data_IF_406675850720
#
_entry.id   IF_406675850720
#
_cell.length_a   1.000
_cell.length_b   1.000
_cell.length_c   1.000
_cell.angle_alpha   90.00
_cell.angle_beta   90.00
_cell.angle_gamma   90.00
#
_symmetry.space_group_name_H-M   'P 1'
#
loop_
_entity.id
_entity.type
_entity.pdbx_description
1 polymer ?
#
# COMPACT_ATOMS: atom_id res chain seq x y z
N UNK A 1 2.47 0.46 -12.11
CA UNK A 1 1.72 0.58 -11.28
C UNK A 1 2.60 -0.01 -9.41
N UNK A 2 2.88 -0.93 -9.52
CA UNK A 2 3.63 -1.39 -8.39
C UNK A 2 4.68 -0.30 -8.08
N UNK A 3 5.66 -0.04 -9.02
CA UNK A 3 6.60 1.24 -8.08
C UNK A 3 6.30 2.43 -7.82
N UNK A 4 5.04 3.16 -8.47
CA UNK A 4 3.95 4.60 -7.97
C UNK A 4 3.68 4.21 -6.72
N UNK A 5 3.20 2.82 -6.11
CA UNK A 5 2.96 2.64 -4.96
C UNK A 5 4.16 2.61 -4.06
N UNK A 6 4.78 1.65 -4.28
CA UNK A 6 6.02 1.84 -3.69
C UNK A 6 6.64 3.01 -3.14
N UNK A 7 6.76 3.69 -4.01
CA UNK A 7 7.47 5.02 -3.91
C UNK A 7 6.21 6.06 -3.28
N UNK A 8 5.29 6.00 -3.14
CA UNK A 8 3.94 6.79 -2.27
C UNK A 8 4.28 6.53 -1.07
N UNK A 9 4.68 5.45 -0.41
CA UNK A 9 4.12 4.11 0.66
C UNK A 9 5.71 4.98 0.87
N UNK A 10 6.92 4.69 0.55
CA UNK A 10 8.28 5.38 0.93
C UNK A 10 8.07 6.36 1.64
N UNK A 11 7.40 7.55 1.35
CA UNK A 11 7.32 9.07 1.78
C UNK A 11 6.05 9.08 2.91
N UNK A 12 5.18 8.08 3.51
CA UNK A 12 4.63 8.08 4.60
C UNK A 12 5.11 7.59 5.61
N UNK A 13 5.30 8.19 7.18
CA UNK A 13 5.85 7.47 8.07
C UNK A 13 5.50 5.76 8.20
N UNK A 14 6.06 5.15 8.68
CA UNK A 14 6.02 3.78 9.56
C UNK A 14 5.59 4.11 10.80
N UNK A 15 4.61 2.51 11.11
CA UNK A 15 3.72 2.93 12.42
C UNK A 15 3.99 1.57 13.17
N UNK A 16 4.76 1.62 14.28
CA UNK A 16 4.01 0.27 14.81
C UNK A 16 2.99 0.09 15.79
N UNK A 17 2.12 -0.85 15.17
CA UNK A 17 0.77 -0.61 15.71
C UNK A 17 -0.01 -2.06 15.90
N UNK A 18 -1.05 -2.13 16.48
CA UNK A 18 -1.87 -3.72 16.37
C UNK A 18 -2.68 -3.18 15.06
N UNK A 19 -3.08 -3.74 14.66
CA UNK A 19 -3.81 -3.82 13.18
C UNK A 19 -4.67 -4.60 12.33
N UNK A 20 -6.02 -4.99 12.21
CA UNK A 20 -6.82 -5.79 12.39
C UNK A 20 -7.46 -5.73 10.62
N UNK A 21 -7.51 -7.46 10.23
CA UNK A 21 -7.72 -7.59 8.87
C UNK A 21 -8.93 -8.80 8.87
N UNK A 22 -10.09 -8.17 8.35
CA UNK A 22 -11.09 -9.45 8.59
C UNK A 22 -10.81 -10.43 7.24
N UNK A 23 -11.52 -11.37 7.00
CA UNK A 23 -11.38 -12.16 5.51
C UNK A 23 -12.56 -12.66 6.09
N UNK A 24 -13.52 -13.54 4.88
CA UNK A 24 -14.86 -13.85 4.41
C UNK A 24 -14.05 -15.75 4.48
N UNK A 25 -14.33 -16.68 5.33
CA UNK A 25 -14.06 -17.75 4.94
C UNK A 25 -13.01 -18.20 6.16
N UNK A 26 -12.97 -19.66 6.45
CA UNK A 26 -12.04 -20.31 7.51
C UNK A 26 -10.77 -20.40 6.94
N UNK A 27 -9.75 -19.20 7.37
CA UNK A 27 -8.85 -20.32 7.13
C UNK A 27 -8.25 -20.49 8.61
N UNK A 28 -8.16 -22.32 8.65
CA UNK A 28 -7.87 -23.17 9.69
C UNK A 28 -6.93 -23.13 10.32
N UNK A 29 -6.74 -23.54 11.54
CA UNK A 29 -5.28 -23.78 12.52
C UNK A 29 -4.87 -25.00 12.13
N UNK A 30 -5.52 -26.07 11.09
CA UNK A 30 -5.05 -27.03 10.28
C UNK A 30 -4.02 -27.09 9.38
N UNK A 31 -4.86 -25.97 8.85
CA UNK A 31 -3.12 -25.49 7.30
C UNK A 31 -2.02 -25.04 8.29
N UNK A 32 -0.89 -25.75 7.98
CA UNK A 32 0.30 -25.92 8.15
C UNK A 32 0.65 -24.75 8.44
N UNK A 33 0.47 -23.67 7.38
CA UNK A 33 0.85 -22.13 7.31
C UNK A 33 0.54 -21.46 9.10
N UNK A 34 -0.86 -21.47 9.41
CA UNK A 34 -0.95 -21.04 10.31
C UNK A 34 -1.41 -21.97 12.02
N UNK A 35 -0.54 -22.88 12.04
CA UNK A 35 0.04 -23.70 13.39
C UNK A 35 0.50 -22.19 14.30
N UNK A 36 0.07 -22.60 15.56
CA UNK A 36 0.94 -21.40 16.37
C UNK A 36 2.59 -21.82 16.55
N UNK A 37 2.97 -20.69 16.51
CA UNK A 37 4.83 -21.12 16.88
C UNK A 37 4.96 -20.93 15.20
N UNK A 38 4.70 -21.22 14.05
CA UNK A 38 4.84 -20.98 13.15
C UNK A 38 5.73 -19.62 12.31
N UNK A 39 6.25 -19.79 11.40
CA UNK A 39 6.92 -18.55 10.77
C UNK A 39 6.06 -18.13 9.40
N UNK A 40 5.64 -17.28 8.59
CA UNK A 40 5.37 -17.21 7.41
C UNK A 40 5.70 -15.67 6.60
N UNK A 41 5.69 -15.38 5.24
CA UNK A 41 6.00 -14.14 4.50
C UNK A 41 4.28 -14.11 4.31
N UNK A 42 4.08 -12.82 4.25
CA UNK A 42 2.84 -12.08 4.32
C UNK A 42 2.66 -11.46 2.52
N UNK A 43 2.99 -12.20 1.52
CA UNK A 43 2.96 -11.61 -0.07
C UNK A 43 2.68 -10.08 -0.19
N UNK A 44 1.49 -10.26 -0.02
CA UNK A 44 0.67 -9.40 -0.48
C UNK A 44 0.13 -8.06 0.26
N UNK A 45 0.25 -6.88 -0.26
CA UNK A 45 -0.59 -5.59 0.48
C UNK A 45 -1.90 -6.11 0.51
N UNK A 46 -2.04 -5.32 2.00
CA UNK A 46 -3.37 -6.08 2.98
C UNK A 46 -3.94 -4.92 3.44
N UNK A 47 -4.93 -4.33 3.09
CA UNK A 47 -5.86 -3.19 3.86
C UNK A 47 -6.24 -3.40 5.09
N UNK A 48 -6.18 -2.84 5.88
CA UNK A 48 -6.33 -3.74 7.71
C UNK A 48 -6.19 -2.42 8.04
N UNK A 49 -7.41 -2.09 9.41
CA UNK A 49 -7.66 -0.96 10.43
C UNK A 49 -6.95 -1.33 11.07
N UNK A 50 -6.86 0.44 11.86
CA UNK A 50 -6.31 0.35 12.97
C UNK A 50 -7.43 0.06 14.33
N UNK A 51 -8.48 -0.03 13.88
CA UNK A 51 -9.52 0.11 14.80
C UNK A 51 -9.98 -1.51 15.41
N UNK A 52 -10.42 -2.39 16.22
CA UNK A 52 -10.66 -3.07 16.12
C UNK A 52 -11.83 -3.90 15.90
N UNK A 53 -12.76 -3.46 16.14
CA UNK A 53 -14.55 -3.50 15.71
C UNK A 53 -14.30 -3.21 13.82
N UNK A 54 -13.85 -4.06 13.00
CA UNK A 54 -14.18 -4.22 11.59
C UNK A 54 -15.35 -4.63 11.94
N UNK A 55 -16.23 -5.56 13.02
CA UNK A 55 -17.56 -6.38 12.79
C UNK A 55 -18.40 -5.60 11.95
N UNK A 56 -19.03 -4.29 11.89
CA UNK A 56 -19.98 -3.71 11.77
C UNK A 56 -19.71 -3.40 10.36
N UNK A 57 -18.96 -3.63 9.31
CA UNK A 57 -18.63 -3.33 7.92
C UNK A 57 -18.64 -4.86 7.26
N UNK A 58 -19.63 -5.21 6.84
CA UNK A 58 -20.35 -6.59 6.12
C UNK A 58 -18.64 -6.42 5.05
N UNK A 59 -18.10 -5.56 4.48
CA UNK A 59 -17.04 -5.74 3.34
C UNK A 59 -15.85 -6.37 4.02
N UNK A 60 -15.86 -6.18 5.31
CA UNK A 60 -14.66 -6.73 5.92
C UNK A 60 -14.55 -7.70 6.44
N UNK A 61 -15.03 -8.17 7.76
CA UNK A 61 -15.54 -9.42 8.42
C UNK A 61 -17.21 -9.73 8.37
N UNK A 62 -18.01 -8.68 8.83
CA UNK A 62 -19.18 -8.84 8.89
C UNK A 62 -19.74 -10.03 9.59
N UNK A 63 -20.62 -10.14 10.15
CA UNK A 63 -21.13 -10.37 11.86
C UNK A 63 -21.43 -12.22 11.42
N UNK A 64 -21.90 -12.72 10.45
CA UNK A 64 -22.02 -14.25 10.34
C UNK A 64 -21.22 -14.37 9.24
N UNK A 65 -21.83 -16.09 9.42
CA UNK A 65 -20.92 -17.08 8.40
C UNK A 65 -19.95 -17.10 8.92
N UNK A 66 -18.98 -18.27 8.17
CA UNK A 66 -17.45 -18.49 8.56
C UNK A 66 -16.49 -17.42 8.27
N UNK A 67 -15.81 -17.42 9.14
CA UNK A 67 -15.12 -16.15 8.95
C UNK A 67 -13.77 -15.84 9.85
N UNK A 68 -12.16 -15.14 9.39
CA UNK A 68 -10.97 -15.01 10.03
C UNK A 68 -11.03 -13.55 10.31
N UNK A 69 -10.38 -13.32 11.40
CA UNK A 69 -9.86 -11.97 11.98
C UNK A 69 -8.33 -12.41 12.07
N UNK A 70 -7.58 -11.84 10.98
CA UNK A 70 -6.19 -11.00 11.93
C UNK A 70 -6.03 -10.40 12.56
N UNK A 71 -5.54 -10.34 13.79
CA UNK A 71 -4.59 -9.52 14.60
C UNK A 71 -3.16 -9.67 14.11
N UNK A 72 -2.74 -8.29 13.68
CA UNK A 72 -1.35 -8.33 13.58
C UNK A 72 -0.55 -7.06 14.26
N UNK A 73 0.44 -7.51 14.92
CA UNK A 73 1.06 -6.44 15.82
C UNK A 73 2.14 -6.20 14.45
N UNK A 74 2.01 -4.54 14.14
CA UNK A 74 2.66 -4.70 12.81
C UNK A 74 4.00 -3.44 13.22
N UNK A 75 4.98 -3.82 12.74
CA UNK A 75 6.30 -2.61 13.15
C UNK A 75 6.82 -1.60 11.71
N UNK A 76 5.64 -1.94 10.69
CA UNK A 76 5.69 -0.87 9.64
C UNK A 76 5.09 -1.00 8.31
N UNK A 77 3.68 -0.37 9.68
CA UNK A 77 2.78 -0.26 8.77
C UNK A 77 2.71 1.16 8.30
N UNK A 78 1.65 1.36 7.14
CA UNK A 78 1.67 2.76 6.70
C UNK A 78 0.19 3.46 6.64
N UNK A 79 0.05 4.24 7.61
CA UNK A 79 -1.30 4.83 7.65
C UNK A 79 -1.83 5.68 6.31
N UNK A 80 -2.46 5.20 5.47
CA UNK A 80 -3.42 5.53 4.18
C UNK A 80 -4.12 6.31 4.29
N UNK A 81 -5.18 6.30 5.41
CA UNK A 81 -6.41 7.13 5.79
C UNK A 81 -6.64 8.37 4.97
N UNK A 82 -5.89 9.14 4.99
CA UNK A 82 -5.67 10.72 4.03
C UNK A 82 -5.71 10.47 2.79
N UNK A 83 -5.07 9.12 1.79
CA UNK A 83 -5.40 8.60 0.27
C UNK A 83 -6.23 7.99 0.22
N UNK A 84 -6.68 6.91 0.99
CA UNK A 84 -8.46 6.08 0.55
C UNK A 84 -9.39 6.87 -0.02
N UNK A 85 -9.70 5.47 -0.62
CA UNK A 85 -11.39 5.86 -0.99
C UNK A 85 -12.21 6.14 0.25
N UNK A 86 -12.05 5.40 1.47
CA UNK A 86 -12.86 5.24 2.49
C UNK A 86 -12.37 6.34 3.93
N UNK A 87 -12.37 7.07 4.31
CA UNK A 87 -11.61 7.78 4.70
C UNK A 87 -12.06 7.76 6.33
N UNK A 88 -13.01 6.84 6.60
CA UNK A 88 -13.79 6.39 7.84
C UNK A 88 -13.36 5.30 8.73
N UNK A 89 -12.26 4.34 7.37
CA UNK A 89 -11.91 3.01 8.05
C UNK A 89 -10.65 2.96 8.82
N UNK A 90 -9.73 4.36 8.86
CA UNK A 90 -8.35 4.71 9.76
C UNK A 90 -7.67 3.30 8.86
N UNK A 91 -7.59 3.16 7.88
CA UNK A 91 -7.01 2.27 7.02
C UNK A 91 -5.39 2.39 7.10
N UNK A 92 -4.80 1.09 7.26
CA UNK A 92 -3.39 0.98 7.85
C UNK A 92 -3.43 -0.03 6.55
N UNK A 93 -1.89 0.21 5.81
CA UNK A 93 -1.63 -0.56 4.41
C UNK A 93 -0.52 -1.29 5.13
N UNK A 94 -1.11 -3.00 5.55
CA UNK A 94 0.18 -3.85 5.67
C UNK A 94 1.07 -4.39 4.40
N UNK A 95 2.62 -4.08 4.20
CA UNK A 95 3.34 -4.17 3.16
C UNK A 95 3.37 -5.47 2.43
N UNK A 96 3.55 -5.75 1.03
CA UNK A 96 4.11 -6.79 1.23
C UNK A 96 5.20 -7.37 1.68
N UNK A 97 5.31 -8.77 1.40
CA UNK A 97 6.88 -9.79 2.06
C UNK A 97 7.42 -9.19 3.94
N UNK A 98 5.89 -8.85 4.52
CA UNK A 98 5.89 -8.38 5.84
C UNK A 98 6.59 -9.92 6.65
N UNK A 99 7.28 -10.85 7.07
CA UNK A 99 7.51 -11.92 8.07
C UNK A 99 6.95 -11.78 9.04
N UNK A 100 6.06 -12.51 9.14
CA UNK A 100 4.98 -12.93 10.86
C UNK A 100 5.08 -14.08 11.32
N UNK A 101 5.30 -13.74 12.48
CA UNK A 101 4.91 -15.55 13.53
C UNK A 101 3.51 -15.37 14.02
N UNK A 102 3.10 -16.66 13.93
CA UNK A 102 1.63 -16.93 14.49
C UNK A 102 1.91 -17.26 16.23
N UNK A 103 1.49 -16.18 16.82
CA UNK A 103 1.32 -16.00 18.31
C UNK A 103 0.33 -16.43 18.77
N UNK A 104 -1.10 -16.60 18.60
CA UNK A 104 -2.10 -17.51 18.98
C UNK A 104 -3.27 -18.19 17.96
N UNK A 105 -3.63 -18.63 18.23
CA UNK A 105 -5.16 -19.10 17.39
C UNK A 105 -6.80 -19.41 18.40
N UNK A 106 -7.16 -18.48 18.33
CA UNK A 106 -8.38 -19.14 19.17
C UNK A 106 -9.89 -19.57 18.49
N UNK A 107 -10.71 -20.21 18.30
CA UNK A 107 -12.24 -19.93 17.81
C UNK A 107 -13.23 -19.60 18.78
N UNK A 108 -13.94 -18.74 18.27
CA UNK A 108 -14.85 -18.00 18.86
C UNK A 108 -16.26 -18.52 18.46
N UNK A 109 -17.38 -18.26 19.42
CA UNK A 109 -18.84 -18.46 19.10
C UNK A 109 -18.84 -17.92 17.52
N UNK A 110 -19.69 -18.44 16.88
CA UNK A 110 -20.40 -17.92 15.44
C UNK A 110 -19.69 -17.95 14.61
N UNK A 111 -18.93 -19.19 14.45
CA UNK A 111 -17.68 -19.26 13.52
C UNK A 111 -16.49 -18.23 13.07
N UNK A 112 -15.98 -17.61 14.05
CA UNK A 112 -15.05 -16.57 14.15
C UNK A 112 -13.82 -17.22 14.29
N UNK A 113 -13.31 -17.04 14.02
CA UNK A 113 -11.81 -17.71 13.84
C UNK A 113 -10.66 -16.40 14.07
N UNK A 114 -9.88 -16.18 15.07
CA UNK A 114 -8.87 -15.33 15.46
C UNK A 114 -7.42 -15.86 15.15
N UNK A 115 -6.53 -15.20 14.51
CA UNK A 115 -5.21 -15.56 14.54
C UNK A 115 -4.42 -14.21 14.65
N UNK A 116 -3.83 -14.60 15.89
CA UNK A 116 -2.41 -13.43 16.13
C UNK A 116 -1.63 -14.11 15.41
N UNK A 117 -0.61 -12.45 14.88
CA UNK A 117 0.17 -12.54 14.18
C UNK A 117 1.40 -11.54 14.84
N UNK A 118 2.62 -11.73 14.41
CA UNK A 118 3.37 -10.69 15.10
C UNK A 118 4.45 -10.64 13.96
N UNK A 119 4.93 -9.15 13.53
CA UNK A 119 5.59 -8.94 12.45
C UNK A 119 7.22 -9.32 13.48
N UNK A 120 8.16 -9.87 12.51
CA UNK A 120 9.21 -10.37 12.55
C UNK A 120 10.25 -8.94 12.65
N UNK A 121 11.08 -8.66 12.95
CA UNK A 121 11.90 -6.88 12.59
C UNK A 121 12.92 -8.06 11.49
N UNK A 122 13.02 -7.37 9.95
CA UNK A 122 13.79 -7.61 9.60
C UNK A 122 14.53 -6.86 9.09
N UNK A 123 16.06 -7.10 8.62
CA UNK A 123 17.55 -6.22 8.47
C UNK A 123 17.03 -5.91 7.19
N UNK A 124 16.18 -6.51 6.45
CA UNK A 124 16.10 -6.31 4.74
C UNK A 124 14.77 -5.06 5.03
N UNK A 125 15.39 -3.67 4.54
CA UNK A 125 14.96 -2.96 4.57
C UNK A 125 13.91 -2.87 2.98
N UNK A 126 12.88 -3.08 3.04
CA UNK A 126 11.76 -2.99 1.47
C UNK A 126 11.45 -1.63 1.38
N UNK A 127 11.54 -0.76 1.71
CA UNK A 127 11.39 0.41 1.52
C UNK A 127 12.26 1.44 2.50
N UNK A 128 13.14 2.23 1.67
CA UNK A 128 14.14 3.45 2.38
C UNK A 128 13.15 4.41 2.36
N UNK A 129 13.06 5.19 3.65
CA UNK A 129 12.75 6.04 3.93
C UNK A 129 12.75 7.27 3.15
N UNK A 130 12.20 7.75 1.60
CA UNK A 130 12.70 9.28 1.00
C UNK A 130 12.57 10.28 1.72
N UNK A 131 13.31 10.97 1.99
CA UNK A 131 13.36 11.97 2.50
C UNK A 131 13.30 13.24 1.19
N UNK A 132 12.21 14.02 0.87
CA UNK A 132 11.90 14.80 0.39
C UNK A 132 13.38 16.06 0.41
N UNK A 133 13.53 16.53 1.51
CA UNK A 133 14.61 17.04 1.39
C UNK A 133 16.38 17.24 0.57
N UNK A 134 16.28 15.18 0.73
CA UNK A 134 17.18 14.27 -0.05
C UNK A 134 17.04 14.90 -1.59
N UNK A 135 15.85 14.56 -1.94
CA UNK A 135 15.35 14.67 -3.06
C UNK A 135 15.69 15.83 -3.95
N UNK A 136 15.25 17.23 -3.29
CA UNK A 136 15.30 18.69 -3.26
C UNK A 136 16.14 18.90 -3.36
N UNK A 137 17.73 18.65 -2.60
CA UNK A 137 18.89 18.66 -2.11
C UNK A 137 19.64 18.28 -3.98
N UNK A 138 18.93 17.18 -4.16
CA UNK A 138 19.88 16.21 -5.39
C UNK A 138 19.09 17.25 -6.78
N UNK A 139 17.95 17.27 -6.75
CA UNK A 139 17.44 18.28 -8.02
C UNK A 139 17.85 19.57 -7.64
N UNK A 140 17.99 20.63 -6.85
CA UNK A 140 19.05 21.99 -6.51
C UNK A 140 20.32 21.84 -7.08
N UNK A 141 20.65 21.06 -7.33
CA UNK A 141 22.36 20.12 -7.42
C UNK A 141 22.05 19.91 -9.10
N UNK A 142 21.34 19.70 -9.42
CA UNK A 142 21.20 18.62 -10.90
C UNK A 142 20.73 20.00 -11.24
N UNK A 143 19.94 20.91 -11.19
CA UNK A 143 19.17 22.44 -11.52
C UNK A 143 20.28 23.33 -11.71
N UNK A 144 21.20 23.55 -10.71
CA UNK A 144 22.52 24.34 -11.07
C UNK A 144 23.23 24.04 -12.57
N UNK A 145 23.18 23.09 -13.37
CA UNK A 145 23.56 22.93 -14.53
C UNK A 145 22.55 23.35 -15.64
N UNK A 146 21.68 23.61 -15.32
CA UNK A 146 20.40 24.71 -16.63
C UNK A 146 19.78 25.79 -16.06
N UNK A 147 20.06 26.88 -16.14
CA UNK A 147 19.54 28.36 -16.77
C UNK A 147 18.20 28.71 -15.85
N UNK A 148 18.23 29.63 -15.43
CA UNK A 148 17.48 30.74 -15.15
C UNK A 148 15.66 30.27 -15.14
N UNK A 149 15.19 29.97 -14.48
CA UNK A 149 13.59 29.89 -14.52
C UNK A 149 12.85 31.15 -12.96
N UNK A 150 12.36 32.20 -13.58
CA UNK A 150 11.73 33.11 -12.83
C UNK A 150 10.69 32.58 -12.18
N UNK A 151 10.64 33.18 -10.90
CA UNK A 151 9.78 32.93 -9.86
C UNK A 151 8.20 33.40 -10.02
N UNK A 152 7.77 32.82 -9.77
CA UNK A 152 6.21 33.57 -9.65
C UNK A 152 5.58 32.82 -7.93
N UNK A 153 5.05 33.77 -7.25
CA UNK A 153 4.76 34.04 -5.96
C UNK A 153 3.61 33.12 -5.70
N UNK A 154 3.77 32.11 -4.89
CA UNK A 154 2.45 31.27 -4.40
C UNK A 154 1.63 31.91 -3.44
N UNK A 155 0.47 32.50 -3.93
CA UNK A 155 -0.84 32.92 -3.46
C UNK A 155 -1.40 31.60 -2.70
N UNK A 156 -1.82 31.78 -1.10
CA UNK A 156 -2.36 30.66 -0.13
C UNK A 156 -3.59 29.81 -0.20
N UNK A 157 -3.66 29.02 0.26
CA UNK A 157 -4.68 28.40 0.59
C UNK A 157 -5.86 27.69 -0.72
N UNK A 158 -6.35 26.58 -1.16
CA UNK A 158 -7.35 26.32 -0.93
C UNK A 158 -7.15 24.50 -0.88
N UNK A 159 -7.87 23.97 0.51
CA UNK A 159 -7.88 22.41 0.83
C UNK A 159 -9.40 22.25 -0.42
N UNK A 160 -8.87 21.52 -1.19
CA UNK A 160 -10.56 20.43 -1.94
C UNK A 160 -9.89 19.74 -2.99
N UNK A 161 -9.89 18.35 -2.31
CA UNK A 161 -10.17 17.48 -3.74
C UNK A 161 -8.77 17.95 -4.30
N UNK A 162 -7.53 16.11 -4.06
CA UNK A 162 -6.88 16.34 -5.07
C UNK A 162 -7.17 15.79 -6.45
N UNK A 163 -7.57 16.54 -7.53
CA UNK A 163 -7.57 16.70 -8.67
C UNK A 163 -6.42 16.38 -10.07
N UNK A 164 -5.75 15.30 -9.64
CA UNK A 164 -4.34 14.70 -10.52
C UNK A 164 -5.16 15.09 -12.05
N UNK A 165 -5.14 16.58 -13.01
CA UNK A 165 -6.11 16.76 -14.43
C UNK A 165 -5.29 15.38 -14.82
N UNK A 166 -3.71 15.57 -15.05
CA UNK A 166 -2.88 15.48 -15.50
C UNK A 166 -3.10 13.30 -15.59
N UNK A 167 -3.37 13.14 -14.62
CA UNK A 167 -3.60 11.58 -14.31
C UNK A 167 -4.84 11.40 -14.63
N UNK A 168 -5.97 11.86 -14.87
CA UNK A 168 -6.89 11.42 -15.05
C UNK A 168 -7.34 11.80 -16.81
N UNK A 169 -6.86 12.63 -17.16
CA UNK A 169 -6.06 12.73 -18.82
C UNK A 169 -5.67 11.26 -19.22
N UNK A 170 -4.17 10.56 -18.64
CA UNK A 170 -3.87 10.13 -18.82
C UNK A 170 -4.54 8.68 -19.05
N UNK A 171 -5.46 8.75 -17.94
CA UNK A 171 -6.31 7.11 -17.48
C UNK A 171 -7.17 7.20 -18.77
N UNK A 172 -7.47 8.23 -19.06
CA UNK A 172 -8.89 8.54 -20.23
C UNK A 172 -8.25 8.44 -21.48
N UNK A 173 -6.55 8.99 -22.03
CA UNK A 173 -5.86 8.73 -23.00
C UNK A 173 -5.60 7.43 -23.45
N UNK A 174 -5.37 6.90 -21.93
CA UNK A 174 -5.23 5.15 -21.67
C UNK A 174 -6.18 4.33 -22.37
N UNK A 175 -7.46 5.00 -22.11
CA UNK A 175 -8.56 3.97 -21.98
C UNK A 175 -8.98 4.30 -23.73
N UNK A 176 -8.61 5.48 -24.41
CA UNK A 176 -9.01 5.46 -26.03
C UNK A 176 -7.65 5.13 -26.80
N UNK A 177 -6.52 4.80 -25.95
CA UNK A 177 -5.56 4.36 -26.96
C UNK A 177 -5.50 2.55 -26.31
N UNK A 178 -6.14 2.21 -25.26
CA UNK A 178 -6.07 1.08 -25.21
C UNK A 178 -6.53 -0.23 -26.02
N UNK A 179 -5.50 -0.47 -26.72
CA UNK A 179 -5.25 -1.96 -27.19
C UNK A 179 -4.23 -2.62 -26.38
N UNK A 180 -5.27 -2.96 -25.14
CA UNK A 180 -3.94 -4.31 -24.62
C UNK A 180 -5.37 -5.47 -24.70
N UNK A 181 -4.79 -6.09 -25.37
CA UNK A 181 -5.17 -7.74 -25.82
C UNK A 181 -4.87 -8.82 -24.87
N UNK A 182 -5.27 -9.01 -23.99
CA UNK A 182 -5.70 -10.41 -23.19
C UNK A 182 -5.93 -10.93 -25.17
N UNK A 183 -5.74 -11.92 -25.35
CA UNK A 183 -5.56 -12.79 -26.30
C UNK A 183 -3.99 -12.98 -27.24
N UNK A 184 -3.16 -13.03 -26.33
CA UNK A 184 -1.83 -13.81 -26.99
C UNK A 184 -0.42 -13.03 -27.79
N UNK A 185 -0.28 -12.07 -27.73
CA UNK A 185 1.03 -11.35 -28.22
C UNK A 185 1.76 -10.99 -26.87
N UNK A 186 3.13 -10.91 -27.35
CA UNK A 186 4.14 -10.91 -26.25
C UNK A 186 5.04 -9.65 -26.91
N UNK A 187 5.17 -8.78 -25.83
CA UNK A 187 5.87 -7.70 -25.69
C UNK A 187 7.17 -7.97 -24.46
N UNK A 188 8.62 -7.42 -24.96
CA UNK A 188 9.87 -7.48 -24.30
C UNK A 188 10.45 -6.64 -23.61
N UNK A 189 11.18 -6.90 -22.96
CA UNK A 189 11.84 -6.21 -21.67
C UNK A 189 12.38 -4.98 -22.22
N UNK A 190 12.87 -4.42 -23.31
CA UNK A 190 13.49 -3.55 -23.95
C UNK A 190 12.44 -2.18 -23.76
N UNK A 191 10.95 -2.53 -24.39
CA UNK A 191 9.98 -1.57 -24.29
C UNK A 191 9.20 -1.05 -22.80
N UNK A 192 9.74 -1.49 -22.09
CA UNK A 192 9.58 -1.30 -20.59
C UNK A 192 10.41 0.14 -20.03
N UNK A 193 11.99 -0.03 -20.82
CA UNK A 193 12.76 0.82 -20.22
C UNK A 193 12.78 2.14 -20.89
N UNK A 194 12.26 2.50 -22.24
CA UNK A 194 12.19 3.25 -22.91
C UNK A 194 10.69 3.95 -22.41
N UNK A 195 9.74 3.72 -21.75
CA UNK A 195 8.84 4.19 -20.89
C UNK A 195 9.34 4.88 -19.90
N UNK A 196 9.77 3.84 -19.09
CA UNK A 196 10.22 4.69 -17.57
C UNK A 196 11.38 5.90 -17.70
N UNK A 197 12.27 5.77 -18.73
CA UNK A 197 13.15 7.27 -19.09
C UNK A 197 12.68 8.25 -19.59
N UNK A 198 11.46 7.94 -20.35
CA UNK A 198 10.97 9.07 -20.83
C UNK A 198 9.58 10.16 -20.12
N UNK A 199 9.30 9.15 -18.92
CA UNK A 199 8.24 9.82 -17.74
C UNK A 199 9.25 10.69 -16.82
N UNK A 200 10.39 10.62 -16.85
CA UNK A 200 11.42 11.52 -16.06
C UNK A 200 12.39 12.52 -16.67
N UNK A 201 11.56 13.43 -17.52
CA UNK A 201 11.31 14.87 -17.20
C UNK A 201 9.59 15.31 -18.28
N UNK A 202 9.43 16.30 -17.72
CA UNK A 202 9.60 17.98 -17.92
C UNK A 202 8.17 18.44 -17.29
N UNK A 203 8.73 19.06 -16.74
CA UNK A 203 7.88 20.52 -16.06
C UNK A 203 7.51 21.41 -17.25
N UNK A 204 6.52 21.64 -17.04
CA UNK A 204 5.77 23.06 -17.83
C UNK A 204 4.38 22.57 -17.05
#
# INVERSE_FOLDING_TARGET
YLKLIITALSRLPSLNLTIYRGVKGIIASEHEKYKVGSELVWWGFSSCSAIRDISENDHFLGQTGARTLFVIDCIKGKNIQNHSRFKKENEILLLPATHVKVISYEQQPNNLHVIHLQEIESSDILLESVSAEKEIQDLKKMSIRKTKLRTLIISSMIIGHYRNTKLKAYMQQCKSESEAHLNGRRLSNSEVEVVVQKLIPEKK
#
